data_IF_122517666119
#
_entry.id   IF_122517666119
#
_cell.length_a   1.000
_cell.length_b   1.000
_cell.length_c   1.000
_cell.angle_alpha   90.00
_cell.angle_beta   90.00
_cell.angle_gamma   90.00
#
_symmetry.space_group_name_H-M   'P 1'
#
loop_
_entity.id
_entity.type
_entity.pdbx_description
1 polymer ?
#
# COMPACT_ATOMS: atom_id res chain seq x y z
N UNK A 1 20.33 3.88 -15.63
CA UNK A 1 19.65 4.39 -14.39
C UNK A 1 18.36 4.14 -14.08
N UNK A 2 18.26 3.30 -13.14
CA UNK A 2 16.60 2.83 -12.82
C UNK A 2 16.21 3.93 -11.94
N UNK A 3 15.11 4.35 -12.80
CA UNK A 3 13.54 5.28 -12.66
C UNK A 3 13.85 4.62 -11.38
N UNK A 4 13.07 5.33 -10.24
CA UNK A 4 12.39 4.74 -9.20
C UNK A 4 11.04 4.84 -9.52
N UNK A 5 10.45 3.86 -9.97
CA UNK A 5 9.14 3.54 -10.25
C UNK A 5 7.84 3.78 -9.59
N UNK A 6 8.59 2.85 -8.59
CA UNK A 6 7.32 3.03 -7.19
C UNK A 6 7.62 4.21 -6.08
N UNK A 7 6.95 4.92 -5.52
CA UNK A 7 6.91 6.48 -5.13
C UNK A 7 6.42 6.41 -3.64
N UNK A 8 5.17 5.50 -3.55
CA UNK A 8 4.94 5.33 -1.72
C UNK A 8 4.03 3.76 -2.00
N UNK A 9 3.76 3.22 -0.98
CA UNK A 9 3.63 2.13 -0.49
C UNK A 9 3.43 2.34 0.87
N UNK A 10 1.89 1.50 1.57
CA UNK A 10 1.92 1.12 2.76
C UNK A 10 1.42 -0.16 2.72
N UNK A 11 0.81 -0.19 4.15
CA UNK A 11 -0.40 -1.45 4.22
C UNK A 11 -0.77 -1.07 5.85
N UNK A 12 -2.37 -1.18 5.63
CA UNK A 12 -3.51 -0.34 6.59
C UNK A 12 -4.12 -1.50 6.72
N UNK A 13 -4.60 -1.25 8.33
CA UNK A 13 -5.78 -2.70 8.81
C UNK A 13 -7.49 -1.08 8.55
N UNK A 14 -8.10 -1.85 8.21
CA UNK A 14 -8.85 -0.72 7.55
C UNK A 14 -8.39 0.55 7.34
N UNK A 15 -8.33 1.20 7.82
CA UNK A 15 -8.55 2.75 7.33
C UNK A 15 -7.11 3.24 8.32
N UNK A 16 -6.31 2.28 9.24
CA UNK A 16 -5.09 2.62 10.26
C UNK A 16 -3.97 2.23 9.20
N UNK A 17 -3.40 2.90 9.25
CA UNK A 17 -1.91 2.86 8.51
C UNK A 17 -0.95 1.93 9.37
N UNK A 18 -0.43 1.09 9.40
CA UNK A 18 0.66 0.54 10.12
C UNK A 18 2.10 0.75 9.74
N UNK A 19 2.27 0.01 8.92
CA UNK A 19 3.27 0.38 7.73
C UNK A 19 3.42 1.33 6.85
N UNK A 20 4.50 2.27 6.14
CA UNK A 20 4.39 2.95 4.93
C UNK A 20 5.59 3.36 4.68
N UNK A 21 6.55 3.83 3.71
CA UNK A 21 7.13 4.35 2.96
C UNK A 21 7.56 4.87 1.86
N UNK A 22 7.95 6.09 2.04
CA UNK A 22 8.16 7.07 0.94
C UNK A 22 9.66 7.51 0.92
N UNK A 23 10.18 7.51 -0.31
CA UNK A 23 11.86 7.94 -0.84
C UNK A 23 11.46 9.76 -1.66
N UNK A 24 10.25 10.05 -1.64
CA UNK A 24 9.51 11.15 -2.60
C UNK A 24 8.66 12.04 -1.68
N UNK A 25 8.89 13.45 -1.44
CA UNK A 25 8.56 13.85 -1.00
C UNK A 25 7.60 14.76 -1.80
N UNK A 26 6.22 14.80 -1.73
CA UNK A 26 4.71 15.10 -2.26
C UNK A 26 3.51 15.05 -1.27
N UNK A 27 2.22 14.98 -2.05
CA UNK A 27 1.06 14.65 -1.73
C UNK A 27 0.40 13.28 -1.93
N UNK A 28 1.54 12.81 -2.21
CA UNK A 28 1.43 11.11 -2.41
C UNK A 28 0.95 10.63 -1.33
N UNK A 29 0.89 10.62 -0.21
CA UNK A 29 0.75 10.05 1.20
C UNK A 29 -0.52 10.37 1.64
N UNK A 30 -1.10 11.94 1.54
CA UNK A 30 -2.11 12.21 1.91
C UNK A 30 -3.61 11.87 0.57
N UNK A 31 -3.25 11.96 -0.80
CA UNK A 31 -3.99 11.62 -1.39
C UNK A 31 -4.30 9.95 -1.57
N UNK A 32 -3.28 9.15 -1.32
CA UNK A 32 -3.59 7.62 -0.85
C UNK A 32 -4.10 7.35 0.46
N UNK A 33 -3.95 8.07 1.40
CA UNK A 33 -4.88 8.11 2.78
C UNK A 33 -5.95 8.55 2.61
N UNK A 34 -6.24 9.37 1.36
CA UNK A 34 -7.96 9.96 0.96
C UNK A 34 -8.50 8.94 0.34
N UNK A 35 -7.96 8.12 -0.44
CA UNK A 35 -8.40 7.10 -1.12
C UNK A 35 -8.69 6.05 -0.18
N UNK A 36 -8.09 5.73 0.83
CA UNK A 36 -7.73 4.40 2.05
C UNK A 36 -9.39 4.59 2.39
N UNK A 37 -9.76 5.90 3.00
CA UNK A 37 -11.00 6.38 3.89
C UNK A 37 -12.11 5.81 2.73
N UNK A 38 -12.06 5.79 1.59
CA UNK A 38 -13.22 5.77 0.93
C UNK A 38 -13.34 4.30 0.32
N UNK A 39 -12.42 3.20 0.68
CA UNK A 39 -12.30 1.59 -0.07
C UNK A 39 -13.47 1.11 0.93
N UNK A 40 -14.28 0.51 -0.21
CA UNK A 40 -15.10 -0.59 0.86
C UNK A 40 -13.91 -1.20 0.84
N UNK A 41 -14.97 -2.26 2.51
CA UNK A 41 -14.02 -3.37 3.26
C UNK A 41 -14.12 -4.89 2.30
N UNK A 42 -14.49 -4.79 1.42
CA UNK A 42 -14.42 -6.02 0.89
C UNK A 42 -13.41 -6.48 -0.22
N UNK A 43 -12.91 -7.66 -0.29
CA UNK A 43 -11.68 -8.09 -1.04
C UNK A 43 -11.02 -7.89 -1.91
N UNK A 44 -10.80 -6.76 -2.72
CA UNK A 44 -11.00 -6.36 -4.09
C UNK A 44 -9.70 -5.28 -4.18
N UNK A 45 -9.22 -5.26 -5.55
CA UNK A 45 -8.08 -4.31 -6.32
C UNK A 45 -9.12 -3.53 -6.97
N UNK A 46 -8.35 -2.42 -6.28
CA UNK A 46 -8.59 -0.75 -7.23
C UNK A 46 -7.22 -0.17 -7.87
N UNK A 47 -7.42 0.33 -8.58
CA UNK A 47 -6.52 0.84 -9.00
C UNK A 47 -7.15 2.54 -9.80
N UNK A 48 -6.18 3.54 -9.42
CA UNK A 48 -7.10 5.25 -9.34
C UNK A 48 -5.93 5.70 -10.58
N UNK A 49 -5.81 6.16 -11.53
CA UNK A 49 -5.18 6.91 -12.35
C UNK A 49 -5.25 8.48 -11.96
N UNK A 50 -3.94 9.47 -11.81
CA UNK A 50 -4.37 10.63 -11.27
C UNK A 50 -3.01 10.79 -12.03
N UNK A 51 -2.55 12.49 -12.58
CA UNK A 51 -1.79 12.71 -13.00
C UNK A 51 -0.45 12.28 -13.37
N UNK A 52 -0.84 11.43 -14.29
CA UNK A 52 0.24 10.13 -14.45
C UNK A 52 1.19 9.13 -13.79
N UNK A 53 0.10 8.80 -12.15
CA UNK A 53 0.51 8.11 -11.60
C UNK A 53 -0.95 7.65 -10.73
N UNK A 54 0.30 6.04 -10.84
CA UNK A 54 -1.21 4.79 -10.57
C UNK A 54 -1.62 4.78 -9.27
N UNK A 55 -2.42 5.03 -8.42
CA UNK A 55 -2.69 4.55 -6.82
C UNK A 55 -3.25 3.25 -6.79
N UNK A 56 -2.63 2.21 -6.32
CA UNK A 56 -2.95 0.66 -6.77
C UNK A 56 -3.20 0.03 -5.40
N UNK A 57 -4.47 -0.82 -5.45
CA UNK A 57 -5.08 -1.04 -3.98
C UNK A 57 -4.96 -2.08 -3.99
N UNK A 58 -5.19 -3.71 -2.89
CA UNK A 58 -5.40 -4.62 -2.84
C UNK A 58 -5.87 -4.56 -1.70
N UNK A 59 -7.41 -4.78 -0.90
CA UNK A 59 -7.89 -5.41 -0.21
C UNK A 59 -8.20 -6.94 -0.22
N UNK A 60 -7.85 -7.42 1.42
CA UNK A 60 -7.89 -8.52 1.37
C UNK A 60 -7.89 -8.73 2.71
N UNK A 61 -8.22 -9.91 3.14
CA UNK A 61 -8.59 -9.78 4.94
C UNK A 61 -8.74 -8.68 5.77
N UNK A 62 -9.38 -7.84 5.80
CA UNK A 62 -9.46 -6.51 6.14
C UNK A 62 -8.05 -5.71 6.31
N UNK A 63 -7.11 -5.98 5.50
CA UNK A 63 -5.82 -5.54 5.49
C UNK A 63 -6.02 -4.92 3.63
N UNK A 64 -5.56 -3.36 4.02
CA UNK A 64 -5.36 -3.14 2.53
C UNK A 64 -3.92 -2.91 2.83
N UNK A 65 -3.69 -2.89 0.95
CA UNK A 65 -2.15 -2.68 0.74
C UNK A 65 -1.86 -1.68 -0.49
N UNK A 66 -1.17 -0.85 -0.71
CA UNK A 66 -1.44 0.47 -1.84
C UNK A 66 0.03 0.82 -1.97
N UNK A 67 0.38 0.70 -3.32
CA UNK A 67 1.62 1.49 -4.09
C UNK A 67 0.96 1.78 -5.07
N UNK A 68 1.71 3.48 -4.91
CA UNK A 68 1.76 4.61 -5.85
C UNK A 68 2.71 4.57 -6.49
N UNK A 69 3.07 4.36 -8.43
CA UNK A 69 3.70 4.39 -8.90
C UNK A 69 3.86 5.03 -10.29
N UNK A 70 4.45 5.62 -10.81
CA UNK A 70 4.52 6.35 -12.36
C UNK A 70 3.92 5.45 -13.12
N UNK A 71 2.90 6.02 -14.06
CA UNK A 71 1.96 4.84 -15.14
C UNK A 71 2.32 4.56 -16.32
N UNK A 72 3.84 5.13 -16.51
CA UNK A 72 4.75 4.58 -17.75
C UNK A 72 5.15 2.76 -17.28
N UNK A 73 5.02 2.57 -15.70
CA UNK A 73 5.63 1.46 -15.70
C UNK A 73 4.74 0.30 -15.62
N UNK A 74 3.55 0.60 -16.43
CA UNK A 74 2.23 -0.24 -16.27
C UNK A 74 1.91 -1.14 -15.15
N UNK A 75 0.84 -1.56 -15.26
CA UNK A 75 0.14 -2.23 -13.95
C UNK A 75 0.70 -3.60 -13.75
N UNK A 76 1.09 -4.21 -14.29
CA UNK A 76 1.52 -5.73 -14.05
C UNK A 76 3.16 -5.81 -12.29
N UNK A 77 3.82 -4.24 -12.51
CA UNK A 77 4.45 -4.28 -11.53
C UNK A 77 4.21 -3.97 -10.20
N UNK A 78 3.17 -2.78 -10.08
CA UNK A 78 2.64 -2.49 -9.04
C UNK A 78 2.15 -3.58 -8.31
N UNK A 79 1.31 -4.52 -9.48
CA UNK A 79 0.00 -5.79 -8.81
C UNK A 79 1.25 -6.80 -8.20
N UNK A 80 1.65 -6.91 -9.16
CA UNK A 80 3.04 -8.01 -8.27
C UNK A 80 3.92 -7.74 -7.16
N UNK A 81 4.20 -6.30 -6.89
CA UNK A 81 4.75 -5.72 -5.76
C UNK A 81 3.48 -6.18 -4.28
N UNK A 82 2.18 -5.57 -5.15
CA UNK A 82 1.36 -6.00 -3.61
C UNK A 82 0.76 -7.16 -3.42
N UNK A 83 1.41 -8.13 -4.08
CA UNK A 83 1.22 -9.73 -3.55
C UNK A 83 2.16 -10.15 -3.07
N UNK A 84 3.65 -9.61 -3.34
CA UNK A 84 4.65 -9.89 -2.40
C UNK A 84 4.32 -9.45 -1.27
N UNK A 85 3.89 -8.18 -0.95
CA UNK A 85 3.68 -7.52 -0.03
C UNK A 85 2.84 -8.04 0.59
N UNK A 86 1.69 -8.42 0.29
CA UNK A 86 0.53 -9.07 1.21
C UNK A 86 1.26 -10.47 1.99
N UNK A 87 1.58 -11.52 0.88
CA UNK A 87 2.27 -12.52 1.38
C UNK A 87 3.24 -12.65 2.56
N UNK A 88 4.41 -11.41 2.63
CA UNK A 88 5.64 -11.09 3.21
C UNK A 88 5.02 -10.76 4.96
N UNK A 89 4.62 -9.88 4.56
CA UNK A 89 3.20 -9.57 5.94
C UNK A 89 2.26 -10.20 6.39
N UNK A 90 1.64 -11.18 5.66
CA UNK A 90 0.79 -12.31 6.19
C UNK A 90 1.61 -12.93 7.17
N UNK A 91 2.92 -13.50 6.58
CA UNK A 91 4.20 -14.72 6.82
C UNK A 91 4.23 -13.81 8.42
N UNK A 92 5.05 -12.63 8.37
CA UNK A 92 5.41 -11.85 9.41
C UNK A 92 4.70 -11.24 10.82
N UNK A 93 3.34 -11.62 10.18
CA UNK A 93 2.39 -10.95 11.17
C UNK A 93 1.38 -11.75 11.41
N UNK A 94 1.06 -12.74 10.98
CA UNK A 94 0.39 -14.07 11.17
C UNK A 94 0.34 -14.44 12.64
N UNK A 95 -0.93 -15.13 12.96
CA UNK A 95 -1.40 -15.01 14.81
C UNK A 95 -1.62 -14.16 15.04
N UNK A 96 -2.00 -12.80 14.46
CA UNK A 96 -2.89 -11.79 15.24
C UNK A 96 -2.36 -10.54 15.48
N UNK A 97 -0.64 -10.61 15.17
CA UNK A 97 0.00 -9.55 15.19
C UNK A 97 -0.41 -8.29 14.69
N UNK A 98 -1.05 -8.10 13.47
CA UNK A 98 -1.12 -7.24 13.27
C UNK A 98 -2.71 -6.83 13.24
N UNK A 99 -3.59 -7.52 14.00
CA UNK A 99 -4.59 -7.26 14.19
C UNK A 99 -4.53 -6.23 14.96
N UNK A 100 -3.81 -6.66 16.18
CA UNK A 100 -3.60 -5.14 17.44
C UNK A 100 -2.86 -4.33 17.36
N UNK A 101 -1.91 -4.25 15.91
CA UNK A 101 -1.04 -3.60 15.68
C UNK A 101 -1.32 -1.69 16.06
N UNK A 102 -0.97 -1.03 16.77
CA UNK A 102 -1.24 -0.02 16.28
C UNK A 102 -0.13 0.95 15.45
N UNK A 103 -1.13 2.39 15.00
CA UNK A 103 -0.63 3.19 13.95
C UNK A 103 0.86 3.25 14.33
N UNK A 104 1.58 2.95 12.41
CA UNK A 104 3.06 3.43 12.06
C UNK A 104 4.21 2.53 12.79
N UNK A 105 3.74 1.37 13.74
CA UNK A 105 4.36 0.67 14.99
C UNK A 105 5.14 -0.28 13.75
N UNK A 106 4.93 -0.59 13.10
CA UNK A 106 5.89 -1.58 11.89
C UNK A 106 6.85 -1.00 10.65
N UNK A 107 6.46 0.81 10.79
CA UNK A 107 7.62 1.04 9.75
C UNK A 107 8.84 0.56 10.25
N UNK A 108 9.37 0.16 11.03
CA UNK A 108 10.89 -0.54 11.45
C UNK A 108 11.09 -1.82 11.01
N UNK A 109 9.88 -2.76 10.55
CA UNK A 109 9.65 -4.17 10.41
C UNK A 109 9.81 -4.17 8.38
N UNK A 110 8.85 -3.38 8.23
CA UNK A 110 8.28 -3.14 6.52
C UNK A 110 8.32 -1.90 5.86
N UNK A 111 8.54 -0.45 6.59
CA UNK A 111 9.11 0.54 5.72
C UNK A 111 10.44 0.78 5.15
#
# INVERSE_FOLDING_TARGET
MGQRSLIYSFVARGTVILAEYTEFTGNFTSVASQCLQKLPATNNKFIYNCDGHTFNYLVDDGFTYCVVAVEAVGQQIPIAFLERIKEDFTKRCGGGKAATAVACSLNKEFG
#
